data_IF_364860327976
#
_entry.id   IF_364860327976
#
_cell.length_a   1.000
_cell.length_b   1.000
_cell.length_c   1.000
_cell.angle_alpha   90.00
_cell.angle_beta   90.00
_cell.angle_gamma   90.00
#
_symmetry.space_group_name_H-M   'P 1'
#
loop_
_entity.id
_entity.type
_entity.pdbx_description
1 polymer ?
#
# COMPACT_ATOMS: atom_id res chain seq x y z
N UNK A 1 20.29 12.82 3.63
CA UNK A 1 20.33 12.35 4.86
C UNK A 1 19.38 10.97 5.06
N UNK A 2 19.88 10.21 5.43
CA UNK A 2 19.99 8.43 5.63
C UNK A 2 19.94 8.74 7.15
N UNK A 3 18.55 7.83 7.62
CA UNK A 3 18.59 7.89 9.34
C UNK A 3 18.13 6.70 9.60
N UNK A 4 18.70 5.56 10.45
CA UNK A 4 18.01 4.19 11.56
C UNK A 4 16.75 5.24 12.05
N UNK A 5 15.69 4.25 11.68
CA UNK A 5 14.48 4.65 12.12
C UNK A 5 13.95 4.19 13.65
N UNK A 6 13.19 5.08 14.35
CA UNK A 6 12.87 4.75 15.56
C UNK A 6 11.34 3.92 15.40
N UNK A 7 10.57 2.65 15.58
CA UNK A 7 9.48 2.16 15.29
C UNK A 7 8.32 3.33 15.82
N UNK A 8 7.17 3.75 15.24
CA UNK A 8 6.43 4.46 15.01
C UNK A 8 5.11 3.40 14.73
N UNK A 9 4.00 4.82 15.59
CA UNK A 9 2.60 3.97 15.05
C UNK A 9 1.64 4.91 14.55
N UNK A 10 0.90 4.59 13.65
CA UNK A 10 -0.04 5.35 12.46
C UNK A 10 -1.30 4.89 13.29
N UNK A 11 -2.32 5.69 13.83
CA UNK A 11 -3.47 5.76 14.68
C UNK A 11 -4.76 5.23 14.00
N UNK A 12 -5.95 4.92 13.39
CA UNK A 12 -6.99 5.00 12.46
C UNK A 12 -7.45 5.94 12.66
N UNK A 13 -7.80 6.71 11.80
CA UNK A 13 -8.60 7.91 11.44
C UNK A 13 -9.96 7.45 10.58
N UNK A 14 -11.33 8.17 11.02
CA UNK A 14 -12.74 8.51 10.11
C UNK A 14 -12.94 9.67 10.01
N UNK A 15 -12.99 10.35 9.15
CA UNK A 15 -13.61 11.44 8.79
C UNK A 15 -14.58 11.80 7.49
N UNK A 16 -15.55 12.22 8.00
CA UNK A 16 -17.17 12.10 7.10
C UNK A 16 -16.71 13.67 6.09
N UNK A 17 -16.32 13.39 4.71
CA UNK A 17 -16.25 14.29 4.27
C UNK A 17 -18.08 15.28 3.70
N UNK A 18 -17.76 16.46 3.62
CA UNK A 18 -19.02 17.10 2.98
C UNK A 18 -20.24 16.73 2.20
N UNK A 19 -19.06 15.35 1.22
CA UNK A 19 -20.39 14.84 0.36
C UNK A 19 -21.17 13.92 1.02
N UNK A 20 -20.56 13.46 2.22
CA UNK A 20 -21.02 12.53 3.14
C UNK A 20 -20.44 11.39 3.34
N UNK A 21 -19.54 11.20 2.29
CA UNK A 21 -18.97 10.02 1.89
C UNK A 21 -17.34 9.69 2.70
N UNK A 22 -17.19 8.36 3.99
CA UNK A 22 -16.31 8.67 4.56
C UNK A 22 -15.19 8.26 4.18
N UNK A 23 -14.23 9.23 4.69
CA UNK A 23 -12.47 9.20 4.65
C UNK A 23 -11.94 8.00 5.42
N UNK A 24 -11.12 7.51 5.49
CA UNK A 24 -10.72 6.23 6.34
C UNK A 24 -9.45 6.68 6.20
N UNK A 25 -8.52 6.66 7.37
CA UNK A 25 -7.25 6.61 6.99
C UNK A 25 -6.19 6.79 8.40
N UNK A 26 -5.28 6.24 8.47
CA UNK A 26 -4.12 6.28 9.31
C UNK A 26 -2.95 7.95 9.50
N UNK A 27 -3.16 8.19 10.53
CA UNK A 27 -2.04 9.16 11.30
C UNK A 27 -1.49 8.72 12.46
N UNK A 28 -0.35 9.42 12.29
CA UNK A 28 0.68 9.23 13.25
C UNK A 28 1.98 10.10 13.16
N UNK A 29 3.16 10.37 14.38
CA UNK A 29 4.41 11.19 13.84
C UNK A 29 5.26 9.85 14.11
N UNK A 30 6.75 10.22 13.04
CA UNK A 30 7.54 9.14 13.14
C UNK A 30 8.74 10.67 13.85
N UNK A 31 9.82 10.14 14.28
CA UNK A 31 10.71 10.96 15.36
C UNK A 31 11.65 11.58 14.30
N UNK A 32 12.12 11.09 13.03
CA UNK A 32 12.70 11.21 12.26
C UNK A 32 11.78 11.90 10.82
N UNK A 33 10.72 11.62 10.29
CA UNK A 33 10.25 11.78 9.40
C UNK A 33 8.85 12.97 10.05
N UNK A 34 8.43 13.14 10.90
CA UNK A 34 7.65 14.01 11.29
C UNK A 34 6.42 12.95 11.43
N UNK A 35 5.50 13.98 11.23
CA UNK A 35 3.73 13.36 10.71
C UNK A 35 3.82 12.88 9.54
N UNK A 36 2.66 11.89 9.17
CA UNK A 36 2.86 10.92 8.76
C UNK A 36 0.78 10.73 8.40
N UNK A 37 0.28 10.88 7.32
CA UNK A 37 -1.20 10.46 7.16
C UNK A 37 -1.26 9.68 5.69
N UNK A 38 -1.90 8.87 6.64
CA UNK A 38 -2.55 8.31 5.06
C UNK A 38 -4.43 8.33 4.95
N UNK A 39 -4.47 8.83 3.88
CA UNK A 39 -5.98 8.75 3.09
C UNK A 39 -6.59 7.77 2.43
N UNK A 40 -8.03 7.26 2.64
CA UNK A 40 -8.53 6.24 1.57
C UNK A 40 -10.00 6.23 2.09
N UNK A 41 -10.90 5.93 0.73
CA UNK A 41 -10.47 6.36 -0.58
C UNK A 41 -10.63 8.05 -0.67
N UNK A 42 -9.35 8.81 -1.21
CA UNK A 42 -9.14 9.82 -1.94
C UNK A 42 -9.33 10.16 -2.99
N UNK A 43 -10.37 10.67 -3.86
CA UNK A 43 -10.17 10.95 -5.26
C UNK A 43 -11.12 12.42 -5.24
N UNK A 44 -11.16 13.40 -6.61
CA UNK A 44 -12.28 14.13 -6.59
C UNK A 44 -13.36 13.60 -7.14
N UNK A 45 -14.37 13.82 -6.22
CA UNK A 45 -15.84 13.13 -6.58
C UNK A 45 -16.67 12.86 -8.17
N UNK A 46 -16.09 13.07 -8.67
CA UNK A 46 -16.38 12.39 -10.56
C UNK A 46 -15.08 12.07 -11.06
N UNK A 47 -13.99 11.24 -10.53
CA UNK A 47 -13.19 10.64 -11.32
C UNK A 47 -13.90 9.19 -11.22
N UNK A 48 -13.39 8.39 -12.08
CA UNK A 48 -14.07 7.08 -11.50
C UNK A 48 -12.85 6.42 -10.57
N UNK A 49 -11.69 6.98 -10.44
CA UNK A 49 -10.37 6.82 -9.47
C UNK A 49 -10.99 6.19 -8.23
N UNK A 50 -10.56 4.90 -7.72
CA UNK A 50 -10.37 4.93 -5.81
C UNK A 50 -8.57 5.15 -5.93
N UNK A 51 -8.25 5.92 -4.69
CA UNK A 51 -6.93 6.14 -4.67
C UNK A 51 -6.74 6.29 -2.69
N UNK A 52 -5.45 5.57 -3.04
CA UNK A 52 -5.09 6.30 -0.83
C UNK A 52 -3.59 6.90 -1.42
N UNK A 53 -3.47 7.71 -0.83
CA UNK A 53 -2.50 9.05 -0.21
C UNK A 53 -2.44 9.10 0.94
N UNK A 54 -0.72 9.02 0.36
CA UNK A 54 0.26 9.84 2.09
C UNK A 54 0.88 10.91 2.06
N UNK A 55 0.97 11.64 2.69
CA UNK A 55 1.46 12.92 2.93
C UNK A 55 2.22 13.06 4.23
N UNK A 56 3.54 13.90 4.68
CA UNK A 56 3.83 14.02 6.02
C UNK A 56 4.40 15.04 5.36
N UNK A 57 5.17 15.83 6.58
CA UNK A 57 6.01 16.67 6.58
C UNK A 57 7.49 17.15 6.19
N UNK A 58 7.90 16.05 6.33
CA UNK A 58 9.30 15.51 5.61
C UNK A 58 9.42 13.77 4.69
N UNK A 59 7.99 14.07 4.02
CA UNK A 59 8.04 12.52 3.17
C UNK A 59 7.41 12.90 1.63
N UNK A 60 7.73 12.60 0.68
CA UNK A 60 7.34 12.65 -0.39
C UNK A 60 5.70 12.02 -0.31
N UNK A 61 5.03 12.94 -1.11
CA UNK A 61 3.80 12.80 -1.00
C UNK A 61 3.75 11.14 -2.23
N UNK A 62 2.84 10.67 -1.93
CA UNK A 62 2.52 9.05 -2.78
C UNK A 62 0.95 8.94 -2.99
N UNK A 63 1.11 8.62 -4.07
CA UNK A 63 -1.02 8.72 -4.52
C UNK A 63 -0.99 6.94 -4.96
N UNK A 64 -1.30 5.69 -4.21
CA UNK A 64 -1.66 4.53 -5.19
C UNK A 64 -3.31 4.98 -5.91
N UNK A 65 -3.56 4.74 -6.96
CA UNK A 65 -4.51 4.71 -7.84
C UNK A 65 -5.27 3.71 -8.51
N UNK A 66 -6.00 3.08 -8.35
CA UNK A 66 -7.36 2.54 -9.05
C UNK A 66 -8.23 2.42 -9.83
N UNK A 67 -7.76 1.79 -11.50
CA UNK A 67 -9.18 2.48 -12.36
C UNK A 67 -10.03 0.96 -12.23
N UNK A 68 -11.34 0.99 -12.89
CA UNK A 68 -12.10 -0.15 -12.55
C UNK A 68 -14.21 0.15 -12.59
N UNK A 69 -14.85 -1.07 -12.63
CA UNK A 69 -16.03 -0.84 -13.10
C UNK A 69 -17.20 -1.13 -11.18
N UNK A 70 -16.26 -1.40 -10.32
CA UNK A 70 -16.77 -2.19 -9.08
C UNK A 70 -16.64 -1.60 -8.35
N UNK A 71 -16.42 0.35 -8.38
CA UNK A 71 -15.87 0.81 -7.27
C UNK A 71 -17.29 1.47 -5.69
N UNK A 72 -18.10 1.24 -6.37
CA UNK A 72 -19.12 1.76 -5.27
C UNK A 72 -19.07 0.46 -3.82
N UNK A 73 -18.41 -0.34 -4.00
CA UNK A 73 -18.42 -1.42 -2.97
C UNK A 73 -16.88 -1.86 -2.72
N UNK A 74 -15.98 -0.89 -3.22
CA UNK A 74 -14.72 -0.88 -2.67
C UNK A 74 -14.00 0.21 -2.00
N UNK A 75 -13.59 0.10 -0.66
CA UNK A 75 -12.71 1.58 0.34
C UNK A 75 -11.69 1.11 -0.25
N UNK A 76 -10.80 0.57 -0.96
CA UNK A 76 -9.12 0.50 -0.65
C UNK A 76 -9.01 0.05 -2.16
N UNK A 77 -7.85 1.26 -2.38
CA UNK A 77 -7.42 0.52 -4.35
C UNK A 77 -6.64 -0.66 -4.14
N UNK A 78 -7.20 -1.71 -4.97
CA UNK A 78 -6.76 -2.89 -5.36
C UNK A 78 -4.99 -3.12 -6.51
N UNK A 79 -4.11 -4.00 -6.01
CA UNK A 79 -2.87 -4.11 -7.50
C UNK A 79 -3.10 -4.00 -9.08
N UNK A 80 -4.51 -4.50 -9.09
CA UNK A 80 -4.98 -4.61 -10.51
C UNK A 80 -5.52 -3.16 -11.46
N UNK A 81 -4.24 -3.17 -12.81
CA UNK A 81 -4.87 -1.97 -13.22
C UNK A 81 -4.65 -0.65 -12.69
N UNK A 82 -3.53 -0.73 -11.53
CA UNK A 82 -2.96 0.08 -10.60
C UNK A 82 -1.77 1.56 -11.08
N UNK A 83 -1.91 2.51 -11.29
CA UNK A 83 -0.77 3.81 -11.14
C UNK A 83 -0.44 4.13 -9.43
N UNK A 84 1.07 4.01 -9.57
CA UNK A 84 1.48 4.29 -8.24
C UNK A 84 2.35 5.77 -8.53
N UNK A 85 2.29 7.04 -7.81
CA UNK A 85 3.28 7.91 -7.85
C UNK A 85 3.64 8.49 -7.11
N UNK A 86 5.22 9.00 -6.51
CA UNK A 86 5.87 9.50 -5.55
C UNK A 86 6.32 10.68 -6.17
N UNK A 87 5.65 11.27 -5.51
CA UNK A 87 6.46 13.05 -5.52
C UNK A 87 6.12 13.17 -7.15
N UNK A 88 4.75 12.86 -7.59
CA UNK A 88 3.88 13.15 -9.28
C UNK A 88 4.92 11.91 -10.06
N UNK A 89 6.49 11.90 -9.64
CA UNK A 89 7.06 10.78 -10.17
C UNK A 89 6.20 9.07 -10.43
N UNK A 90 6.87 8.65 -11.55
CA UNK A 90 6.03 7.35 -11.76
C UNK A 90 6.77 5.83 -11.02
N UNK A 91 5.73 5.70 -10.72
CA UNK A 91 6.80 4.06 -9.64
C UNK A 91 6.31 3.26 -10.77
N UNK A 92 7.79 2.30 -11.45
CA UNK A 92 6.92 0.87 -12.20
C UNK A 92 6.84 -0.05 -11.15
N UNK A 93 5.76 -0.98 -11.74
CA UNK A 93 5.38 -2.14 -10.78
C UNK A 93 5.44 -3.21 -11.71
N UNK A 94 5.81 -4.25 -10.82
CA UNK A 94 5.51 -5.82 -11.79
C UNK A 94 5.01 -6.93 -10.77
N UNK A 95 4.19 -7.78 -11.17
CA UNK A 95 4.44 -8.65 -10.05
C UNK A 95 4.18 -10.03 -10.88
N UNK A 96 4.50 -11.07 -10.53
CA UNK A 96 4.28 -12.64 -10.82
C UNK A 96 2.84 -12.94 -10.27
N UNK A 97 1.91 -12.91 -10.70
CA UNK A 97 0.23 -12.94 -10.34
C UNK A 97 0.29 -14.54 -10.17
N UNK A 98 1.03 -15.43 -10.41
CA UNK A 98 0.98 -17.18 -10.51
C UNK A 98 2.13 -17.64 -9.67
N UNK A 99 3.12 -17.21 -9.15
CA UNK A 99 3.80 -17.38 -8.32
C UNK A 99 3.17 -18.46 -6.68
N UNK A 100 3.41 -19.50 -6.49
CA UNK A 100 2.61 -20.60 -5.61
C UNK A 100 3.09 -19.57 -3.76
N UNK A 101 4.64 -18.65 -3.81
CA UNK A 101 5.32 -18.50 -2.87
C UNK A 101 4.55 -17.00 -2.83
N UNK A 102 4.41 -16.80 -1.24
CA UNK A 102 4.42 -15.20 -1.06
C UNK A 102 5.85 -14.35 -1.47
N UNK A 103 6.75 -14.75 -1.65
CA UNK A 103 7.70 -14.07 -2.03
C UNK A 103 7.40 -14.02 -3.60
N UNK A 104 7.16 -15.33 -3.97
CA UNK A 104 7.51 -15.56 -5.48
C UNK A 104 5.75 -14.33 -5.81
N UNK A 105 5.13 -13.82 -5.49
CA UNK A 105 4.18 -13.16 -5.44
C UNK A 105 4.22 -11.42 -5.28
N UNK A 106 5.48 -11.43 -4.68
CA UNK A 106 5.70 -9.76 -4.29
C UNK A 106 5.65 -8.85 -5.57
N UNK A 107 5.65 -7.79 -5.16
CA UNK A 107 5.25 -6.67 -5.47
C UNK A 107 6.63 -5.61 -5.85
N UNK A 108 7.07 -6.19 -6.73
CA UNK A 108 8.46 -5.40 -7.69
C UNK A 108 8.28 -3.84 -7.95
N UNK A 109 8.73 -2.93 -7.36
CA UNK A 109 9.08 -1.81 -7.74
C UNK A 109 10.17 -0.87 -7.70
N UNK A 110 9.92 0.03 -8.99
CA UNK A 110 11.29 0.46 -9.35
C UNK A 110 11.07 2.29 -9.31
N UNK A 111 11.72 2.86 -8.43
CA UNK A 111 11.62 4.13 -8.37
C UNK A 111 12.81 5.16 -8.18
N UNK A 112 13.08 6.23 -9.01
CA UNK A 112 14.39 7.18 -9.23
C UNK A 112 16.10 5.92 -9.51
N UNK A 113 15.52 4.46 -9.52
CA UNK A 113 16.62 3.67 -10.15
C UNK A 113 16.79 2.71 -9.05
N UNK A 114 15.74 3.24 -8.00
CA UNK A 114 15.86 2.30 -6.50
C UNK A 114 14.99 1.12 -7.05
N UNK A 115 15.51 -0.29 -6.92
CA UNK A 115 14.81 -1.41 -6.68
C UNK A 115 14.21 -1.60 -5.60
N UNK A 116 13.15 -1.80 -5.39
CA UNK A 116 11.69 -2.36 -4.13
C UNK A 116 11.38 -3.50 -4.35
N UNK A 117 11.11 -3.86 -3.44
CA UNK A 117 10.13 -5.18 -3.31
C UNK A 117 9.28 -5.37 -1.77
N UNK A 118 7.69 -5.62 -2.44
CA UNK A 118 6.46 -5.71 -1.12
C UNK A 118 6.44 -7.00 -1.22
N UNK A 119 6.31 -7.77 0.22
CA UNK A 119 5.83 -9.10 0.14
C UNK A 119 4.94 -8.97 1.31
N UNK A 120 3.99 -9.55 1.48
CA UNK A 120 3.17 -9.75 2.11
C UNK A 120 3.81 -11.24 3.06
N UNK A 121 3.10 -10.62 4.61
CA UNK A 121 4.00 -11.82 5.58
C UNK A 121 2.63 -12.35 5.51
N UNK A 122 1.11 -11.55 5.95
CA UNK A 122 -0.28 -12.21 6.24
C UNK A 122 -1.23 -11.02 5.64
N UNK A 123 -1.73 -10.89 6.08
CA UNK A 123 -3.17 -10.15 5.45
C UNK A 123 -3.26 -9.10 6.74
N UNK A 124 -2.44 -8.74 7.66
CA UNK A 124 -2.00 -7.49 8.21
C UNK A 124 -0.74 -7.15 8.48
N UNK A 125 -0.07 -7.75 8.18
CA UNK A 125 1.45 -7.69 7.74
C UNK A 125 2.21 -7.61 6.40
N UNK A 126 3.42 -7.11 6.49
CA UNK A 126 3.93 -6.76 5.15
C UNK A 126 5.36 -6.19 5.41
N UNK A 127 6.20 -6.34 4.38
CA UNK A 127 8.00 -5.61 4.35
C UNK A 127 7.41 -5.34 2.80
N UNK A 128 8.44 -4.08 3.09
CA UNK A 128 8.80 -3.21 2.22
C UNK A 128 10.71 -3.06 1.86
N UNK A 129 11.01 -3.85 1.16
CA UNK A 129 12.55 -3.75 1.23
C UNK A 129 12.58 -3.15 0.08
N UNK A 130 14.22 -2.26 0.71
CA UNK A 130 14.70 -1.55 -1.19
C UNK A 130 16.16 -1.99 -0.96
N UNK A 131 16.44 -2.79 -2.19
CA UNK A 131 17.47 -3.30 -2.36
C UNK A 131 18.56 -2.83 -1.97
N UNK A 132 19.50 -3.57 -1.55
CA UNK A 132 21.27 -2.23 -1.23
C UNK A 132 22.11 -2.38 -2.74
N UNK A 133 22.78 -1.01 -2.99
CA UNK A 133 23.67 -1.09 -3.99
C UNK A 133 24.37 -0.94 -3.70
N UNK A 134 26.24 -0.67 -4.43
CA UNK A 134 27.65 -0.23 -4.12
C UNK A 134 27.25 1.03 -2.95
N UNK A 135 26.72 1.97 -2.77
CA UNK A 135 26.23 3.23 -1.88
C UNK A 135 25.35 2.84 -1.40
N UNK A 136 24.43 2.42 -0.96
CA UNK A 136 23.32 2.32 0.10
C UNK A 136 23.27 0.84 0.78
N UNK A 137 23.68 0.19 1.84
CA UNK A 137 22.89 -0.91 2.64
C UNK A 137 21.47 -1.55 2.51
N UNK A 138 20.25 -0.65 1.42
CA UNK A 138 19.27 -0.64 1.69
C UNK A 138 18.64 -0.41 3.07
N UNK A 139 17.03 -0.90 2.74
CA UNK A 139 16.32 -0.85 4.05
C UNK A 139 15.31 -2.28 3.86
N UNK A 140 15.03 -2.41 5.16
CA UNK A 140 14.03 -3.58 5.24
C UNK A 140 12.66 -3.22 6.04
N UNK A 141 11.38 -2.52 5.72
CA UNK A 141 10.54 -1.74 6.73
C UNK A 141 9.41 -2.74 6.48
N UNK A 142 9.11 -3.29 7.85
CA UNK A 142 7.70 -3.81 8.29
C UNK A 142 6.77 -3.33 9.29
N UNK A 143 5.53 -3.32 8.21
CA UNK A 143 4.55 -2.73 8.72
C UNK A 143 3.42 -3.81 9.11
N UNK A 144 2.87 -3.22 10.54
CA UNK A 144 1.91 -4.44 11.06
C UNK A 144 0.86 -3.93 11.66
N UNK A 145 -0.39 -3.97 10.97
CA UNK A 145 -1.84 -4.17 11.33
C UNK A 145 -2.12 -4.80 12.81
N UNK A 146 -2.61 -3.75 14.20
CA UNK A 146 -2.86 -4.42 14.88
C UNK A 146 -4.80 -3.79 15.66
N UNK A 147 -5.12 -4.43 16.39
CA UNK A 147 -6.45 -3.57 16.67
C UNK A 147 -7.50 -4.14 16.19
N UNK A 148 -9.05 -3.68 17.21
CA UNK A 148 -10.29 -3.75 16.18
C UNK A 148 -11.09 -2.38 16.29
N UNK A 149 -12.06 -2.52 15.55
CA UNK A 149 -12.75 -1.31 15.04
C UNK A 149 -12.47 0.37 15.15
N UNK A 150 -12.21 1.18 15.91
CA UNK A 150 -11.68 2.30 16.28
C UNK A 150 -10.32 2.08 16.72
N UNK A 151 -9.99 0.99 17.71
CA UNK A 151 -8.46 0.90 18.33
C UNK A 151 -7.45 0.45 16.83
N UNK A 152 -7.91 0.62 15.94
CA UNK A 152 -7.21 -0.26 14.98
C UNK A 152 -5.87 0.50 14.80
N UNK A 153 -4.81 0.10 14.79
CA UNK A 153 -3.22 0.65 14.21
C UNK A 153 -2.21 0.21 13.43
N UNK A 154 -1.76 0.78 13.12
CA UNK A 154 -0.46 0.52 11.69
C UNK A 154 1.08 0.54 13.09
N UNK A 155 1.55 -0.50 13.10
CA UNK A 155 3.08 -0.37 13.34
C UNK A 155 4.22 -0.32 12.39
N UNK A 156 5.29 0.51 12.19
CA UNK A 156 6.28 0.71 11.42
C UNK A 156 7.35 0.28 12.08
N UNK A 157 8.41 -0.07 11.01
CA UNK A 157 9.65 -0.75 11.74
C UNK A 157 10.49 -0.58 10.58
N UNK A 158 11.89 -0.10 10.85
CA UNK A 158 12.68 -0.31 9.27
C UNK A 158 14.10 -1.12 10.34
N UNK A 159 14.66 -1.55 9.26
CA UNK A 159 16.14 -2.29 9.96
C UNK A 159 16.81 -1.71 8.33
N UNK A 160 17.94 -1.08 9.00
CA UNK A 160 18.59 -0.12 8.11
C UNK A 160 18.45 1.19 7.32
N UNK A 161 18.93 1.62 6.69
CA UNK A 161 18.92 3.07 6.38
C UNK A 161 18.07 3.68 5.73
N UNK A 162 16.92 4.36 5.97
CA UNK A 162 15.47 4.64 5.69
C UNK A 162 15.69 5.69 4.89
N UNK A 163 15.18 5.67 3.71
CA UNK A 163 15.09 7.40 2.82
C UNK A 163 13.81 7.67 3.40
N UNK A 164 12.77 9.32 3.12
CA UNK A 164 11.94 9.58 3.09
C UNK A 164 10.54 8.89 2.02
N UNK A 165 11.46 8.47 0.58
CA UNK A 165 10.71 7.64 0.08
C UNK A 165 10.18 6.28 0.36
N UNK A 166 11.41 5.75 1.12
CA UNK A 166 10.54 4.46 1.36
C UNK A 166 9.50 4.17 2.32
N UNK A 167 9.97 5.57 3.55
CA UNK A 167 8.46 5.52 4.55
C UNK A 167 7.25 5.48 3.58
N UNK A 168 6.84 6.92 2.79
CA UNK A 168 6.60 6.75 2.19
C UNK A 168 5.63 5.93 1.38
N UNK A 169 6.32 5.15 0.73
CA UNK A 169 5.55 3.56 0.09
C UNK A 169 5.20 2.80 0.87
N UNK A 170 5.96 2.77 2.29
CA UNK A 170 5.57 1.76 3.43
C UNK A 170 4.27 1.90 4.22
N UNK A 171 3.84 3.40 4.75
CA UNK A 171 2.67 4.01 4.75
C UNK A 171 1.57 3.72 3.60
N UNK A 172 2.11 4.03 2.83
CA UNK A 172 0.99 4.11 1.69
C UNK A 172 0.00 2.58 1.25
N UNK A 173 0.64 1.49 1.26
CA UNK A 173 0.57 0.53 1.27
C UNK A 173 -0.28 -0.22 2.67
N UNK A 174 -0.54 0.70 3.30
CA UNK A 174 -1.17 0.10 4.30
C UNK A 174 -2.64 0.65 4.55
N UNK A 175 -3.24 1.40 3.25
CA UNK A 175 -4.44 1.97 2.39
C UNK A 175 -4.84 1.10 1.41
N UNK A 176 -3.61 0.29 0.94
CA UNK A 176 -4.06 -0.43 -0.29
C UNK A 176 -4.58 -1.65 -0.22
N UNK A 177 -5.46 -2.56 -0.68
CA UNK A 177 -5.87 -4.15 -0.77
C UNK A 177 -4.84 -4.79 -1.33
N UNK A 178 -4.52 -5.38 -0.14
CA UNK A 178 -2.83 -6.55 -0.65
C UNK A 178 -3.31 -8.09 -0.54
N UNK A 179 -4.50 -8.24 -0.71
CA UNK A 179 -5.00 -9.47 -0.41
C UNK A 179 -4.71 -10.68 -1.49
N UNK A 180 -4.30 -10.18 -3.05
CA UNK A 180 -3.67 -10.69 -3.87
C UNK A 180 -2.35 -10.96 -3.58
N UNK A 181 -1.48 -10.79 -2.77
CA UNK A 181 -0.26 -11.00 -2.15
C UNK A 181 -0.49 -12.14 -1.59
N UNK A 182 -1.34 -12.57 -1.07
CA UNK A 182 -1.64 -13.57 0.19
C UNK A 182 -2.47 -14.46 -0.75
N UNK A 183 -2.16 -15.88 -0.05
CA UNK A 183 -2.36 -17.18 -0.53
C UNK A 183 -3.69 -17.18 -0.92
N UNK A 184 -4.18 -16.52 0.23
CA UNK A 184 -6.00 -17.23 0.49
C UNK A 184 -6.56 -16.25 -0.69
N UNK A 185 -6.34 -14.58 -0.30
CA UNK A 185 -6.94 -13.72 -1.15
C UNK A 185 -6.57 -14.10 -2.72
N UNK A 186 -5.26 -14.69 -2.96
CA UNK A 186 -5.13 -14.94 -4.96
C UNK A 186 -6.13 -16.57 -5.01
N UNK A 187 -6.50 -17.22 -4.11
CA UNK A 187 -7.38 -17.99 -3.94
C UNK A 187 -8.59 -17.78 -4.56
N UNK A 188 -9.04 -16.66 -3.44
CA UNK A 188 -10.58 -16.16 -3.97
C UNK A 188 -10.98 -15.11 -5.07
N UNK A 189 -9.72 -14.92 -5.58
CA UNK A 189 -9.50 -13.88 -6.89
C UNK A 189 -9.60 -14.79 -8.16
N UNK A 190 -9.00 -16.19 -7.70
CA UNK A 190 -9.03 -17.07 -8.69
C UNK A 190 -10.43 -17.87 -9.06
N UNK A 191 -11.00 -17.97 -7.51
CA UNK A 191 -12.29 -18.99 -7.98
C UNK A 191 -13.59 -17.98 -8.22
N UNK A 192 -13.14 -16.43 -8.02
CA UNK A 192 -14.40 -15.48 -8.93
C UNK A 192 -14.24 -15.55 -10.54
N UNK A 193 -13.21 -16.01 -10.93
CA UNK A 193 -12.84 -16.22 -12.61
C UNK A 193 -13.45 -17.46 -12.76
N UNK A 194 -13.17 -18.37 -12.52
CA UNK A 194 -13.67 -19.66 -12.52
C UNK A 194 -15.34 -20.00 -12.71
N UNK A 195 -15.78 -18.98 -11.90
CA UNK A 195 -17.04 -18.84 -11.83
C UNK A 195 -17.89 -18.16 -12.82
N UNK A 196 -17.30 -16.88 -13.08
CA UNK A 196 -17.57 -15.97 -14.01
C UNK A 196 -17.56 -16.33 -15.42
N UNK A 197 -16.41 -17.49 -15.46
CA UNK A 197 -16.41 -18.30 -17.09
C UNK A 197 -17.43 -19.36 -17.29
N UNK A 198 -17.98 -20.11 -15.80
CA UNK A 198 -18.88 -20.93 -15.99
C UNK A 198 -19.90 -20.03 -16.54
N UNK A 199 -20.04 -19.12 -15.87
CA UNK A 199 -21.60 -18.21 -16.20
C UNK A 199 -21.73 -17.64 -17.63
N UNK A 200 -21.09 -17.27 -18.23
CA UNK A 200 -20.24 -17.16 -19.70
C UNK A 200 -20.51 -18.55 -20.60
N UNK A 201 -20.17 -18.95 -19.94
CA UNK A 201 -20.48 -20.56 -20.97
C UNK A 201 -22.16 -20.79 -20.98
N UNK A 202 -22.84 -20.58 -19.91
CA UNK A 202 -24.21 -20.89 -19.96
C UNK A 202 -25.54 -20.16 -20.75
N UNK A 203 -25.19 -18.95 -21.51
CA UNK A 203 -25.42 -18.19 -22.01
C UNK A 203 -25.62 -18.20 -23.45
#
# INVERSE_FOLDING_TARGET
MHTTISPFTLAFTKEKQPSGRPVFGRQGTSPEFGDIRVAYPTGRGASSAVATEVRGGRIPTAVFETRGVHKDVVVMPTLNGSTLRVDGGHVRMSRNRWALTHRGRSLRLTYLGDAYRLTAINRRAYKLSRQPDGEDPGVVITVRQSGRGSGRKVTVQAAGRALPADISLAALFSGVDRSVLTRRGAVRAGFSRIFNFWAETQS
#
